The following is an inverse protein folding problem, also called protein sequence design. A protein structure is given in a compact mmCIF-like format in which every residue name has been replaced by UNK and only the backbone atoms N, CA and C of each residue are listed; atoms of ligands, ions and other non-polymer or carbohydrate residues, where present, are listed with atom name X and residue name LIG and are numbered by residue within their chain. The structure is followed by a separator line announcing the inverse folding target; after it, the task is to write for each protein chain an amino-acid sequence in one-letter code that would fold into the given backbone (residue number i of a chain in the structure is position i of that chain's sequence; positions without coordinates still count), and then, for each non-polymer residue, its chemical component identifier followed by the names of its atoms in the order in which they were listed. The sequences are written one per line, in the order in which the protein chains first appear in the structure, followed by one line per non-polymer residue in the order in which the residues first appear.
data_IF_405305175778
#
_entry.id   IF_405305175778
#
_cell.length_a   1.000
_cell.length_b   1.000
_cell.length_c   1.000
_cell.angle_alpha   90.00
_cell.angle_beta   90.00
_cell.angle_gamma   90.00
#
_symmetry.space_group_name_H-M   'P 1'
#
loop_
_entity.id
_entity.type
_entity.pdbx_description
1 polymer ?
#
# COMPACT_ATOMS: atom_id res chain seq x y z
N UNK A 1 7.37 62.41 -4.84
CA UNK A 1 7.98 62.21 -6.55
C UNK A 1 9.14 61.15 -6.30
N UNK A 2 8.94 60.08 -7.18
CA UNK A 2 10.09 58.77 -6.92
C UNK A 2 10.01 57.90 -5.53
N UNK A 3 9.23 57.18 -5.13
CA UNK A 3 9.16 55.77 -5.74
C UNK A 3 10.31 54.46 -5.30
N UNK A 4 10.30 53.64 -5.09
CA UNK A 4 10.95 52.73 -5.32
C UNK A 4 12.01 51.85 -4.40
N UNK A 5 12.03 51.06 -3.23
CA UNK A 5 12.38 49.65 -3.56
C UNK A 5 11.94 48.82 -1.97
N UNK A 6 10.92 48.39 -1.71
CA UNK A 6 11.23 47.58 -0.53
C UNK A 6 11.54 45.96 -0.90
N UNK A 7 12.27 45.49 -0.46
CA UNK A 7 12.66 44.67 -0.61
C UNK A 7 12.05 43.91 0.46
N UNK A 8 10.93 43.32 0.04
CA UNK A 8 9.76 41.86 0.31
C UNK A 8 10.71 40.85 0.53
N UNK A 9 11.84 40.68 1.52
CA UNK A 9 12.24 38.71 1.74
C UNK A 9 11.27 38.23 2.01
N UNK A 10 10.49 37.53 0.83
CA UNK A 10 9.27 36.01 1.19
C UNK A 10 10.06 35.16 2.08
N UNK A 11 9.73 35.36 3.49
CA UNK A 11 10.22 33.49 4.04
C UNK A 11 8.97 33.33 3.76
N UNK A 12 8.66 32.26 2.08
CA UNK A 12 8.13 30.99 2.25
C UNK A 12 9.11 29.76 3.30
N UNK A 13 8.18 30.14 4.58
CA UNK A 13 8.00 28.86 5.19
C UNK A 13 7.09 27.95 4.61
N UNK A 14 7.49 27.38 4.25
CA UNK A 14 7.51 26.00 3.55
C UNK A 14 6.87 25.42 4.60
N UNK A 15 5.84 25.03 4.90
CA UNK A 15 5.34 23.92 5.47
C UNK A 15 5.27 22.80 4.71
N UNK A 16 6.94 21.98 5.18
CA UNK A 16 6.94 21.01 4.74
C UNK A 16 5.84 20.46 5.65
N UNK A 17 4.62 20.32 4.70
CA UNK A 17 3.61 19.23 5.25
C UNK A 17 5.18 17.80 5.58
N UNK A 18 5.46 16.98 6.50
CA UNK A 18 5.29 15.82 6.44
C UNK A 18 4.69 15.11 6.53
N UNK A 19 3.84 14.61 5.66
CA UNK A 19 3.09 13.92 5.37
C UNK A 19 4.19 12.25 6.29
N UNK A 20 3.90 11.74 7.19
CA UNK A 20 4.29 10.60 7.56
C UNK A 20 3.74 9.62 6.53
N UNK A 21 3.66 10.06 5.28
CA UNK A 21 3.64 8.98 4.28
C UNK A 21 4.82 7.81 4.88
N UNK A 22 3.75 6.49 5.29
CA UNK A 22 4.00 5.38 5.90
C UNK A 22 5.28 4.90 4.75
N UNK A 23 6.25 4.31 5.30
CA UNK A 23 7.83 3.74 4.24
C UNK A 23 6.95 2.50 3.83
N UNK A 24 6.82 2.75 2.20
CA UNK A 24 6.34 1.15 1.69
C UNK A 24 7.72 0.48 1.92
N UNK A 25 7.03 -0.65 2.61
CA UNK A 25 8.52 -1.73 2.74
C UNK A 25 8.87 -2.54 1.77
N UNK A 26 8.10 -2.26 0.50
CA UNK A 26 8.57 -2.97 -0.46
C UNK A 26 9.74 -1.99 -1.07
N UNK A 27 10.61 -2.70 -1.55
CA UNK A 27 11.70 -2.41 -2.63
C UNK A 27 11.22 -2.65 -3.72
N UNK A 28 12.07 -1.04 -4.77
CA UNK A 28 11.59 -1.02 -6.07
C UNK A 28 9.82 -1.60 -6.67
N UNK A 29 9.22 -0.17 -6.03
CA UNK A 29 7.80 -0.88 -5.97
C UNK A 29 7.21 -0.41 -7.00
N UNK A 30 7.81 0.91 -8.17
CA UNK A 30 7.02 1.00 -9.40
C UNK A 30 8.04 0.77 -10.30
N UNK A 31 8.86 -0.31 -9.92
CA UNK A 31 10.06 -0.62 -10.72
C UNK A 31 11.01 0.68 -11.66
N UNK A 32 10.71 1.91 -10.94
CA UNK A 32 11.66 2.68 -11.51
C UNK A 32 13.51 2.99 -11.34
N UNK A 33 13.59 1.84 -10.31
CA UNK A 33 14.87 1.28 -9.77
C UNK A 33 15.91 0.77 -10.05
N UNK A 34 17.18 0.38 -9.87
CA UNK A 34 17.51 -0.17 -10.65
C UNK A 34 17.50 -1.77 -10.80
N UNK A 35 17.82 -2.31 -12.05
CA UNK A 35 17.78 -3.79 -12.92
C UNK A 35 19.01 -3.98 -13.29
N UNK A 36 18.31 -5.59 -13.82
CA UNK A 36 19.15 -6.47 -14.28
C UNK A 36 18.98 -6.72 -15.58
N UNK A 37 19.73 -6.53 -16.53
CA UNK A 37 19.31 -7.19 -17.99
C UNK A 37 19.39 -8.76 -18.16
N UNK A 38 18.46 -9.55 -18.57
CA UNK A 38 19.02 -10.81 -18.74
C UNK A 38 19.25 -11.44 -20.08
N UNK A 39 18.58 -10.38 -20.64
CA UNK A 39 18.82 -10.82 -22.40
C UNK A 39 18.14 -9.67 -23.15
N UNK A 40 19.42 -8.97 -23.45
CA UNK A 40 19.17 -7.71 -24.39
C UNK A 40 18.58 -7.89 -25.88
N UNK A 41 19.00 -8.81 -26.37
CA UNK A 41 18.54 -9.18 -27.72
C UNK A 41 16.49 -9.16 -27.80
N UNK A 42 16.16 -10.39 -26.44
CA UNK A 42 14.61 -10.31 -26.62
C UNK A 42 14.41 -9.16 -25.27
N UNK A 43 15.01 -7.97 -25.31
CA UNK A 43 14.61 -7.24 -23.80
C UNK A 43 13.77 -7.41 -22.71
N UNK A 44 14.60 -8.39 -22.19
CA UNK A 44 14.27 -9.14 -21.12
C UNK A 44 14.60 -8.61 -19.72
N UNK A 45 14.59 -7.88 -18.70
CA UNK A 45 14.91 -7.09 -17.73
C UNK A 45 14.77 -7.50 -16.68
N UNK A 46 14.71 -7.82 -15.72
CA UNK A 46 14.05 -8.03 -14.20
C UNK A 46 14.50 -6.60 -13.21
N UNK A 47 13.57 -6.33 -12.47
CA UNK A 47 13.88 -5.21 -11.58
C UNK A 47 14.39 -5.79 -10.23
N UNK A 48 15.57 -5.17 -9.74
CA UNK A 48 16.37 -5.81 -8.44
C UNK A 48 15.27 -5.36 -7.09
N UNK A 49 15.71 -7.06 -6.68
CA UNK A 49 14.73 -6.68 -5.16
C UNK A 49 13.44 -7.39 -5.56
N UNK A 50 13.16 -7.86 -6.42
CA UNK A 50 12.32 -9.00 -6.70
C UNK A 50 12.74 -10.11 -7.45
N UNK A 51 11.86 -11.33 -7.00
CA UNK A 51 12.61 -12.42 -7.22
C UNK A 51 11.31 -13.23 -8.37
N UNK A 52 12.05 -13.52 -9.38
CA UNK A 52 11.13 -14.81 -10.31
C UNK A 52 11.64 -16.26 -9.93
N UNK A 53 10.94 -17.16 -9.23
CA UNK A 53 11.47 -18.59 -8.83
C UNK A 53 11.64 -19.29 -10.11
N UNK A 54 11.30 -18.69 -11.34
CA UNK A 54 11.39 -19.47 -13.05
C UNK A 54 12.57 -18.97 -13.69
N UNK A 55 13.81 -19.34 -13.44
CA UNK A 55 14.96 -18.68 -13.74
C UNK A 55 14.51 -18.78 -15.72
N UNK A 56 14.70 -17.21 -16.10
CA UNK A 56 14.74 -16.91 -17.42
C UNK A 56 15.59 -17.66 -18.34
N UNK A 57 15.71 -19.01 -19.28
CA UNK A 57 16.99 -19.40 -20.31
C UNK A 57 16.26 -18.08 -21.73
N UNK A 58 17.66 -17.85 -22.02
CA UNK A 58 17.76 -17.45 -23.54
C UNK A 58 16.65 -17.73 -24.29
N UNK A 59 15.44 -17.18 -24.90
CA UNK A 59 14.64 -17.69 -26.28
C UNK A 59 13.31 -18.26 -25.49
N UNK A 60 13.27 -17.97 -24.27
CA UNK A 60 11.78 -18.45 -23.61
C UNK A 60 10.56 -17.67 -24.24
N UNK A 61 9.61 -17.99 -24.67
CA UNK A 61 8.57 -17.31 -24.96
C UNK A 61 7.61 -17.04 -23.89
N UNK A 62 7.64 -17.06 -22.54
CA UNK A 62 7.58 -16.77 -21.45
C UNK A 62 8.36 -15.75 -20.39
N UNK A 63 8.04 -14.63 -20.28
CA UNK A 63 9.02 -13.59 -19.76
C UNK A 63 8.49 -12.57 -18.94
N UNK A 64 8.97 -11.92 -17.93
CA UNK A 64 8.87 -10.57 -17.21
C UNK A 64 9.83 -9.93 -17.91
N UNK A 65 9.44 -8.51 -18.06
CA UNK A 65 10.35 -6.79 -18.51
C UNK A 65 9.39 -5.82 -17.56
N UNK A 66 10.63 -4.86 -18.06
CA UNK A 66 9.74 -3.72 -17.38
C UNK A 66 9.89 -2.69 -18.75
N UNK A 67 9.02 -1.99 -19.05
CA UNK A 67 8.07 -1.44 -19.93
C UNK A 67 7.86 -0.32 -19.66
N UNK A 68 7.58 0.83 -20.42
CA UNK A 68 7.29 2.83 -20.37
C UNK A 68 6.07 2.51 -20.30
N UNK A 69 5.24 1.48 -20.32
CA UNK A 69 3.01 1.79 -20.48
C UNK A 69 3.30 1.44 -18.72
N UNK A 70 3.32 2.50 -17.83
CA UNK A 70 3.18 2.80 -16.48
C UNK A 70 1.71 3.48 -15.87
N UNK A 71 1.26 2.73 -14.94
CA UNK A 71 -0.18 3.58 -14.38
C UNK A 71 1.14 5.35 -13.73
N UNK A 72 1.44 4.74 -13.06
CA UNK A 72 3.03 6.25 -12.47
C UNK A 72 3.92 6.00 -13.02
N UNK A 73 4.68 6.95 -13.02
CA UNK A 73 5.96 7.53 -13.16
C UNK A 73 6.34 6.66 -14.29
N UNK A 74 7.42 5.62 -14.42
CA UNK A 74 8.16 5.83 -16.29
C UNK A 74 8.12 4.51 -16.70
N UNK A 75 8.03 3.69 -15.24
CA UNK A 75 8.46 2.17 -15.58
C UNK A 75 7.15 1.17 -15.07
N UNK A 76 7.14 0.05 -15.42
CA UNK A 76 5.74 -1.12 -15.46
C UNK A 76 6.81 -2.66 -15.34
N UNK A 77 6.41 -3.26 -14.92
CA UNK A 77 6.42 -4.43 -15.18
C UNK A 77 5.57 -5.58 -16.12
N UNK A 78 5.94 -6.04 -16.94
CA UNK A 78 5.04 -6.57 -17.91
C UNK A 78 5.49 -8.26 -18.16
N UNK A 79 4.42 -8.77 -17.81
CA UNK A 79 4.72 -10.22 -17.46
C UNK A 79 3.91 -11.02 -18.76
N UNK A 80 4.27 -11.73 -19.21
CA UNK A 80 3.87 -12.19 -20.46
C UNK A 80 4.20 -13.80 -20.84
N UNK A 81 2.89 -14.45 -20.53
CA UNK A 81 2.92 -15.45 -20.81
C UNK A 81 1.86 -16.08 -21.96
N UNK A 82 2.70 -16.81 -23.11
CA UNK A 82 3.48 -17.00 -24.70
C UNK A 82 2.06 -17.64 -24.61
N UNK A 83 1.12 -17.59 -26.36
CA UNK A 83 0.39 -17.88 -27.24
C UNK A 83 0.65 -19.56 -27.58
N UNK A 84 2.05 -19.91 -27.53
CA UNK A 84 2.55 -20.63 -28.41
C UNK A 84 3.63 -21.38 -27.40
N UNK A 85 3.48 -22.87 -27.04
CA UNK A 85 4.45 -23.34 -26.33
C UNK A 85 4.14 -24.23 -25.23
N UNK A 86 4.36 -24.83 -23.87
CA UNK A 86 3.76 -25.12 -22.81
C UNK A 86 3.13 -24.32 -22.04
N UNK A 87 2.16 -24.82 -21.38
CA UNK A 87 1.37 -23.84 -20.00
C UNK A 87 2.35 -23.81 -18.96
N UNK A 88 3.15 -22.37 -18.81
CA UNK A 88 3.93 -21.68 -18.16
C UNK A 88 3.33 -21.03 -17.18
N UNK A 89 3.12 -20.99 -16.08
CA UNK A 89 3.04 -19.59 -15.36
C UNK A 89 4.77 -18.86 -14.81
N UNK A 90 4.61 -17.79 -14.21
CA UNK A 90 5.69 -17.14 -13.34
C UNK A 90 5.27 -15.98 -12.45
N UNK A 91 6.23 -15.51 -11.74
CA UNK A 91 5.76 -15.19 -10.30
C UNK A 91 7.05 -13.70 -10.18
N UNK A 92 6.02 -12.79 -9.83
CA UNK A 92 7.09 -11.79 -9.24
C UNK A 92 6.78 -11.68 -7.50
N UNK A 93 8.05 -11.92 -7.12
CA UNK A 93 8.18 -11.77 -5.44
C UNK A 93 8.78 -11.24 -4.77
N UNK A 94 8.34 -10.78 -3.61
CA UNK A 94 9.58 -9.97 -2.48
C UNK A 94 8.94 -10.58 -1.43
N UNK A 95 10.41 -10.44 -0.27
CA UNK A 95 10.34 -11.59 0.84
C UNK A 95 10.55 -10.29 1.88
N UNK A 96 9.94 -9.81 3.00
CA UNK A 96 9.83 -8.56 3.60
C UNK A 96 9.84 -9.05 5.16
N UNK A 97 10.92 -9.02 5.66
CA UNK A 97 11.36 -9.20 7.25
C UNK A 97 10.65 -8.32 8.14
N UNK A 98 8.82 -9.16 8.28
CA UNK A 98 8.40 -8.42 9.77
C UNK A 98 8.35 -8.81 10.68
N UNK A 99 10.04 -9.28 11.13
CA UNK A 99 10.56 -9.07 12.58
C UNK A 99 10.48 -7.78 12.74
N UNK A 100 11.31 -6.92 11.65
CA UNK A 100 11.48 -5.80 12.06
C UNK A 100 10.29 -4.45 11.78
N UNK A 101 9.59 -4.85 11.14
CA UNK A 101 8.25 -4.05 11.60
C UNK A 101 7.27 -4.41 12.52
N UNK A 102 7.51 -5.39 13.02
CA UNK A 102 5.98 -6.03 13.93
C UNK A 102 5.19 -7.21 13.34
N UNK A 103 5.63 -7.99 13.97
CA UNK A 103 4.69 -9.44 13.77
C UNK A 103 3.20 -9.64 14.62
N UNK A 104 3.23 -8.29 15.26
CA UNK A 104 1.78 -7.75 15.63
C UNK A 104 0.52 -7.05 15.23
N UNK A 105 1.01 -6.95 13.79
CA UNK A 105 0.76 -6.00 13.29
C UNK A 105 -0.36 -6.30 11.80
N UNK A 106 -1.08 -5.73 11.48
CA UNK A 106 -1.78 -5.59 10.01
C UNK A 106 -1.21 -4.93 9.16
N UNK A 107 -0.73 -5.75 7.61
CA UNK A 107 -0.01 -5.20 6.83
C UNK A 107 -1.55 -5.34 5.46
N UNK A 108 -1.47 -4.08 4.76
CA UNK A 108 -1.52 -3.87 3.80
C UNK A 108 -1.09 -3.83 2.15
N UNK A 109 -1.24 -4.72 1.84
CA UNK A 109 -1.16 -5.22 0.64
C UNK A 109 -1.82 -4.23 -0.71
N UNK A 110 -0.82 -3.38 -1.40
CA UNK A 110 -2.16 -3.07 -2.99
C UNK A 110 -0.97 -2.79 -4.04
N UNK A 111 -1.08 -2.68 -5.04
CA UNK A 111 -0.81 -2.52 -6.32
C UNK A 111 -1.91 -2.34 -7.97
N UNK A 112 -1.41 -1.60 -8.64
CA UNK A 112 -2.15 -1.90 -10.12
C UNK A 112 -1.85 -2.94 -10.79
N UNK A 113 -3.21 -3.14 -11.34
CA UNK A 113 -2.65 -4.00 -12.30
C UNK A 113 -3.40 -3.52 -13.90
N UNK A 114 -3.20 -4.12 -15.33
CA UNK A 114 -3.57 -4.21 -16.33
C UNK A 114 -3.44 -5.43 -16.97
N UNK A 115 -4.83 -5.64 -17.24
CA UNK A 115 -4.93 -7.04 -18.11
C UNK A 115 -4.70 -6.72 -19.54
N UNK A 116 -4.09 -7.31 -20.23
CA UNK A 116 -3.85 -6.68 -21.65
C UNK A 116 -3.87 -7.50 -22.70
N UNK A 117 -3.97 -8.94 -22.53
CA UNK A 117 -4.46 -10.26 -22.94
C UNK A 117 -5.26 -11.62 -22.13
N UNK A 118 -6.61 -11.52 -21.99
CA UNK A 118 -6.91 -12.19 -21.37
C UNK A 118 -7.36 -13.60 -21.77
N UNK A 119 -6.86 -13.89 -23.06
CA UNK A 119 -6.64 -15.19 -24.06
C UNK A 119 -5.55 -15.49 -24.59
N UNK A 120 -4.44 -15.80 -24.16
CA UNK A 120 -3.29 -15.85 -24.78
C UNK A 120 -3.02 -17.31 -25.26
N UNK A 121 -2.28 -18.43 -24.44
CA UNK A 121 -1.78 -19.51 -24.26
C UNK A 121 -2.92 -20.36 -25.11
N UNK A 122 -2.73 -20.84 -26.12
CA UNK A 122 -3.63 -21.90 -27.13
C UNK A 122 -5.61 -21.19 -27.05
N UNK A 123 -5.47 -19.71 -26.50
CA UNK A 123 -6.85 -19.44 -26.09
C UNK A 123 -7.37 -19.94 -24.99
N UNK A 124 -6.55 -20.26 -24.01
CA UNK A 124 -6.82 -20.50 -22.95
C UNK A 124 -7.52 -19.30 -22.45
N UNK A 125 -8.15 -19.07 -21.27
CA UNK A 125 -8.20 -17.91 -20.00
C UNK A 125 -7.32 -17.59 -19.42
N UNK A 126 -6.82 -16.43 -19.14
CA UNK A 126 -5.23 -16.10 -18.33
C UNK A 126 -6.16 -16.86 -17.09
N UNK A 127 -4.90 -17.18 -16.16
CA UNK A 127 -5.51 -17.69 -14.99
C UNK A 127 -4.34 -16.62 -13.67
N UNK A 128 -4.90 -15.46 -12.99
CA UNK A 128 -3.37 -15.21 -12.61
C UNK A 128 -4.08 -14.61 -11.19
N UNK A 129 -3.36 -14.83 -10.30
CA UNK A 129 -3.30 -14.42 -8.87
C UNK A 129 -2.47 -13.49 -7.90
N UNK A 130 -2.68 -12.75 -6.92
CA UNK A 130 -1.96 -12.29 -6.32
C UNK A 130 -2.07 -12.44 -4.53
N UNK A 131 -1.01 -12.69 -4.16
CA UNK A 131 -1.01 -13.62 -2.48
C UNK A 131 -0.13 -12.20 -1.50
N UNK A 132 -0.28 -12.63 -0.39
CA UNK A 132 -0.04 -12.30 0.90
C UNK A 132 0.19 -13.05 2.04
N UNK A 133 1.12 -13.77 2.40
CA UNK A 133 1.63 -14.50 3.57
C UNK A 133 2.74 -14.32 4.43
N UNK A 134 2.60 -15.01 5.63
CA UNK A 134 3.52 -15.39 6.20
C UNK A 134 5.11 -16.46 5.92
N UNK A 135 5.86 -16.43 6.30
CA UNK A 135 6.97 -17.48 5.82
C UNK A 135 8.48 -17.50 6.89
N UNK A 136 8.88 -18.63 6.41
CA UNK A 136 9.95 -18.90 7.65
C UNK A 136 11.48 -18.37 7.41
N UNK A 137 11.79 -17.98 6.25
CA UNK A 137 13.43 -18.01 5.20
C UNK A 137 13.16 -16.55 4.41
N UNK A 138 13.98 -15.53 4.29
CA UNK A 138 14.63 -14.96 3.50
C UNK A 138 15.25 -15.37 2.66
N UNK A 139 15.88 -16.67 2.25
CA UNK A 139 16.11 -17.67 1.28
C UNK A 139 15.66 -17.81 -0.27
N UNK A 140 16.16 -17.28 -0.74
CA UNK A 140 15.73 -16.77 -2.43
C UNK A 140 15.41 -18.46 -2.83
N UNK A 141 16.26 -19.36 -2.67
CA UNK A 141 16.33 -21.23 -2.96
C UNK A 141 15.19 -21.43 -2.04
N UNK A 142 14.67 -21.00 -1.09
CA UNK A 142 13.76 -21.65 -0.70
C UNK A 142 12.28 -20.72 -0.50
N UNK A 143 12.75 -19.71 -0.86
CA UNK A 143 10.97 -18.47 -1.33
C UNK A 143 10.61 -19.12 -2.60
N UNK A 144 8.85 -20.11 -2.20
CA UNK A 144 8.01 -20.50 -2.71
C UNK A 144 7.61 -19.96 -3.65
N UNK A 145 6.75 -20.07 -4.87
CA UNK A 145 5.65 -19.43 -5.51
C UNK A 145 4.80 -19.18 -4.37
N UNK A 146 3.31 -18.08 -5.39
CA UNK A 146 1.99 -17.82 -5.01
C UNK A 146 1.44 -19.23 -4.54
N UNK A 147 1.69 -20.38 -5.20
CA UNK A 147 1.14 -21.85 -4.53
C UNK A 147 1.10 -22.17 -3.50
N UNK A 148 2.64 -21.77 -2.88
CA UNK A 148 3.58 -21.81 -1.74
C UNK A 148 2.83 -21.18 -0.62
N UNK A 149 2.17 -19.89 -1.56
CA UNK A 149 1.49 -19.49 -0.01
C UNK A 149 0.02 -20.03 0.12
N UNK A 150 -0.67 -20.70 -0.87
CA UNK A 150 -1.77 -21.27 -0.99
C UNK A 150 -1.58 -22.64 -0.27
N UNK A 151 -0.56 -23.67 -0.72
CA UNK A 151 -0.62 -24.83 -0.15
C UNK A 151 0.59 -25.11 1.49
N UNK A 152 0.31 -24.28 2.16
CA UNK A 152 0.37 -24.35 4.04
C UNK A 152 -0.74 -25.24 4.19
N UNK A 153 -0.98 -26.40 4.51
CA UNK A 153 -2.00 -26.80 4.57
C UNK A 153 -2.50 -26.69 6.56
N UNK A 154 -3.42 -26.64 6.75
CA UNK A 154 -5.03 -27.00 6.66
C UNK A 154 -5.67 -26.28 6.55
N UNK A 155 -5.43 -24.81 7.12
CA UNK A 155 -5.85 -23.38 6.58
C UNK A 155 -4.47 -22.36 6.06
N UNK A 156 -4.46 -22.28 4.67
CA UNK A 156 -3.33 -21.60 4.35
C UNK A 156 -3.57 -20.37 4.97
N UNK A 157 -2.12 -20.22 5.48
CA UNK A 157 -1.97 -18.92 6.60
C UNK A 157 -1.91 -17.54 5.83
N UNK A 158 -1.51 -17.46 4.84
CA UNK A 158 -1.88 -16.89 3.72
C UNK A 158 -3.00 -16.36 2.99
N UNK A 159 -3.27 -15.60 1.93
CA UNK A 159 -4.45 -15.27 1.81
C UNK A 159 -3.83 -15.19 0.38
N UNK A 160 -4.85 -15.54 -0.98
CA UNK A 160 -4.28 -16.09 -2.18
C UNK A 160 -5.86 -15.20 -2.89
N UNK A 161 -5.73 -14.58 -3.46
CA UNK A 161 -7.00 -13.30 -4.46
C UNK A 161 -6.79 -13.90 -5.77
N UNK A 162 -7.61 -14.24 -6.55
CA UNK A 162 -7.66 -14.52 -7.83
C UNK A 162 -7.73 -13.08 -8.52
N UNK A 163 -7.08 -12.83 -9.33
CA UNK A 163 -7.38 -11.14 -9.98
C UNK A 163 -8.57 -11.50 -11.33
N UNK A 164 -9.04 -10.31 -11.39
CA UNK A 164 -9.89 -10.22 -12.82
C UNK A 164 -9.66 -10.29 -14.10
N UNK A 165 -9.65 -11.10 -14.67
CA UNK A 165 -9.36 -11.70 -16.33
C UNK A 165 -10.00 -10.60 -17.47
N UNK A 166 -10.40 -9.15 -17.31
CA UNK A 166 -10.81 -8.65 -17.81
C UNK A 166 -10.20 -7.68 -18.59
N UNK A 167 -10.13 -7.59 -19.72
CA UNK A 167 -8.98 -6.79 -20.58
C UNK A 167 -9.68 -5.46 -20.74
N UNK A 168 -8.40 -4.29 -20.04
CA UNK A 168 -8.99 -3.00 -20.47
C UNK A 168 -7.88 -2.01 -19.66
N UNK A 169 -8.64 -1.10 -18.47
CA UNK A 169 -8.08 0.22 -18.22
C UNK A 169 -7.29 -0.45 -16.71
N UNK A 170 -6.31 0.01 -16.14
CA UNK A 170 -5.86 0.13 -15.15
C UNK A 170 -7.03 -0.19 -14.00
N UNK A 171 -6.55 -1.25 -13.04
CA UNK A 171 -7.08 -1.51 -11.85
C UNK A 171 -6.75 -1.31 -10.44
N UNK A 172 -6.77 -1.45 -9.45
CA UNK A 172 -6.75 -1.21 -8.38
C UNK A 172 -6.74 -2.48 -7.40
N UNK A 173 -5.96 -3.49 -6.91
CA UNK A 173 -5.92 -4.11 -6.00
C UNK A 173 -5.10 -4.49 -4.57
N UNK A 174 -6.44 -4.72 -3.83
CA UNK A 174 -5.58 -4.58 -2.08
C UNK A 174 -6.16 -6.37 -1.37
N UNK A 175 -4.96 -6.00 -0.60
CA UNK A 175 -5.62 -7.08 0.66
C UNK A 175 -5.03 -6.66 1.94
N UNK A 176 -5.87 -6.89 2.53
CA UNK A 176 -5.08 -6.95 4.34
C UNK A 176 -4.81 -7.87 4.61
N UNK A 177 -3.31 -8.15 5.46
CA UNK A 177 -3.14 -9.12 5.95
C UNK A 177 -2.78 -9.47 7.41
N UNK A 178 -3.52 -9.60 8.91
CA UNK A 178 -3.22 -10.17 10.13
C UNK A 178 -1.92 -10.47 10.41
N UNK A 179 -1.11 -10.66 10.26
CA UNK A 179 0.43 -11.47 10.97
C UNK A 179 0.39 -11.95 12.29
N UNK A 180 -0.05 -11.15 13.30
CA UNK A 180 -0.41 -11.85 14.74
C UNK A 180 -1.46 -12.45 14.44
N UNK A 181 -2.51 -12.36 14.08
CA UNK A 181 -3.92 -13.46 14.15
C UNK A 181 -3.49 -15.10 13.82
N UNK A 182 -2.70 -14.51 12.21
CA UNK A 182 -2.17 -15.64 11.44
C UNK A 182 -1.24 -16.18 12.40
N UNK A 183 -0.44 -15.82 12.67
CA UNK A 183 0.91 -16.53 13.73
C UNK A 183 0.49 -17.21 14.83
N UNK A 184 -1.00 -16.45 15.66
CA UNK A 184 -1.34 -17.28 16.85
C UNK A 184 -2.51 -18.52 16.22
N UNK A 185 -2.61 -18.46 15.05
CA UNK A 185 -3.45 -19.56 14.65
C UNK A 185 -2.17 -20.42 14.01
N UNK A 186 -1.19 -20.40 13.99
CA UNK A 186 -0.16 -20.96 13.04
C UNK A 186 0.09 -22.42 13.89
N UNK A 187 -0.05 -23.52 13.01
CA UNK A 187 0.54 -25.01 14.03
C UNK A 187 0.77 -25.57 12.47
N UNK A 188 2.49 -25.94 13.12
CA UNK A 188 2.96 -26.73 11.83
C UNK A 188 2.19 -28.39 11.36
N UNK A 189 2.69 -28.41 10.44
CA UNK A 189 1.60 -29.34 9.27
C UNK A 189 3.01 -30.13 8.92
N UNK A 190 2.29 -31.92 8.10
CA UNK A 190 3.47 -32.48 7.57
C UNK A 190 3.88 -32.17 6.45
N UNK A 191 3.32 -31.52 5.92
CA UNK A 191 3.43 -30.49 4.66
C UNK A 191 4.76 -28.99 4.75
N UNK A 192 4.12 -28.97 5.97
CA UNK A 192 5.15 -27.38 6.23
C UNK A 192 5.36 -27.30 7.95
N UNK A 193 6.41 -27.87 8.41
CA UNK A 193 6.70 -28.26 9.33
C UNK A 193 7.66 -27.36 10.23
N UNK A 194 8.30 -26.49 10.05
CA UNK A 194 8.76 -25.42 10.76
C UNK A 194 8.30 -24.73 12.13
N UNK A 195 8.59 -24.75 13.02
CA UNK A 195 8.37 -24.02 14.45
C UNK A 195 7.29 -22.78 14.25
N UNK A 196 6.84 -22.22 14.92
CA UNK A 196 5.92 -20.88 14.79
C UNK A 196 7.12 -19.99 15.14
N UNK A 197 8.00 -19.91 15.60
CA UNK A 197 9.12 -18.91 15.96
C UNK A 197 10.16 -18.98 15.13
N UNK A 198 9.78 -19.89 13.49
CA UNK A 198 10.80 -19.07 12.00
C UNK A 198 9.32 -18.42 11.66
N UNK A 199 8.16 -18.53 11.82
CA UNK A 199 7.32 -17.26 10.89
C UNK A 199 7.73 -16.15 11.17
N UNK A 200 8.70 -15.56 10.39
CA UNK A 200 9.00 -13.58 10.61
C UNK A 200 9.21 -13.11 9.40
N UNK A 201 8.73 -13.84 8.14
CA UNK A 201 8.84 -13.05 6.89
C UNK A 201 7.65 -12.91 6.23
N UNK A 202 7.37 -11.65 5.58
CA UNK A 202 6.39 -11.89 4.76
C UNK A 202 6.37 -12.29 3.56
N UNK A 203 5.89 -12.95 2.55
CA UNK A 203 5.99 -13.29 1.13
C UNK A 203 4.87 -12.68 0.46
N UNK A 204 4.86 -12.02 -0.65
CA UNK A 204 3.86 -11.30 -1.52
C UNK A 204 4.35 -11.33 -2.78
N UNK A 205 3.41 -11.52 -3.53
CA UNK A 205 3.65 -11.34 -5.31
C UNK A 205 2.34 -11.87 -5.97
N UNK A 206 2.69 -11.48 -7.28
CA UNK A 206 1.83 -11.75 -8.17
C UNK A 206 2.12 -13.12 -9.01
N UNK A 207 0.90 -13.90 -9.74
CA UNK A 207 1.37 -15.08 -10.53
C UNK A 207 0.51 -15.45 -11.51
N UNK A 208 0.90 -14.89 -12.91
CA UNK A 208 0.21 -14.96 -14.10
C UNK A 208 0.19 -16.44 -14.97
N UNK A 209 -0.20 -16.90 -15.36
CA UNK A 209 -0.69 -18.24 -16.56
C UNK A 209 -1.58 -18.01 -17.55
N UNK A 210 -1.19 -18.19 -18.86
CA UNK A 210 -2.04 -17.95 -19.91
C UNK A 210 -2.25 -16.68 -20.62
N UNK A 211 -1.82 -15.82 -20.11
CA UNK A 211 -2.27 -14.05 -20.45
C UNK A 211 -1.02 -13.20 -20.13
N UNK A 212 -1.36 -11.89 -20.29
CA UNK A 212 -0.60 -11.07 -20.38
C UNK A 212 -1.07 -9.78 -19.23
N UNK A 213 -0.25 -9.70 -18.48
CA UNK A 213 -0.25 -8.84 -17.34
C UNK A 213 0.25 -7.36 -17.00
N UNK A 214 0.24 -6.08 -17.25
CA UNK A 214 1.16 -4.99 -16.32
C UNK A 214 0.97 -4.97 -14.77
N UNK A 215 1.78 -4.80 -14.39
CA UNK A 215 1.93 -4.87 -12.46
C UNK A 215 2.88 -3.47 -12.48
N UNK A 216 2.53 -2.69 -11.70
CA UNK A 216 2.77 -1.41 -11.16
C UNK A 216 2.33 -0.61 -10.42
N UNK A 217 3.30 0.41 -9.51
CA UNK A 217 2.82 1.10 -7.79
C UNK A 217 2.40 0.17 -6.93
N UNK A 218 3.26 -1.06 -6.28
CA UNK A 218 3.14 -1.68 -5.73
C UNK A 218 3.28 -1.13 -3.68
N UNK A 219 2.54 -1.94 -3.15
CA UNK A 219 2.57 -1.02 -2.03
C UNK A 219 1.95 -2.03 -0.99
N UNK A 220 3.51 -2.41 0.08
CA UNK A 220 3.09 -2.92 1.69
C UNK A 220 3.14 -1.60 2.72
N UNK A 221 2.15 -1.40 3.08
CA UNK A 221 2.01 -0.55 4.33
C UNK A 221 1.43 -1.87 5.59
N UNK A 222 1.86 -0.90 6.83
CA UNK A 222 1.50 -1.29 8.03
C UNK A 222 -0.04 -0.41 8.58
N UNK A 223 -0.60 -1.07 8.67
CA UNK A 223 -1.83 -0.60 8.97
C UNK A 223 -1.70 -0.34 10.54
N UNK A 224 -1.59 1.29 10.93
CA UNK A 224 -0.88 1.71 11.78
C UNK A 224 -1.69 1.21 12.70
N UNK A 225 -1.19 0.89 14.32
CA UNK A 225 -2.24 0.60 15.57
C UNK A 225 -2.70 1.75 15.87
N UNK A 226 -4.21 2.23 15.72
CA UNK A 226 -4.99 3.18 15.34
C UNK A 226 -4.96 3.97 16.76
N UNK A 227 -3.95 4.88 17.19
CA UNK A 227 -2.98 5.72 18.19
C UNK A 227 -3.66 7.01 17.77
N UNK A 228 -4.08 7.15 15.79
CA UNK A 228 -4.60 8.46 15.63
C UNK A 228 -5.93 8.32 14.97
N UNK A 229 -6.88 8.41 15.27
CA UNK A 229 -8.05 9.12 14.70
C UNK A 229 -7.59 9.32 12.91
N UNK A 230 -8.35 8.24 12.04
CA UNK A 230 -8.20 8.18 10.81
C UNK A 230 -9.70 8.69 10.02
N UNK A 231 -9.68 9.74 9.36
CA UNK A 231 -10.63 10.26 8.79
C UNK A 231 -10.25 10.34 7.37
N UNK A 232 -11.09 9.01 6.95
CA UNK A 232 -11.13 8.59 5.85
C UNK A 232 -11.77 9.46 4.38
N UNK A 233 -11.83 11.02 5.30
CA UNK A 233 -12.70 12.45 4.61
C UNK A 233 -11.82 13.61 5.12
N UNK A 234 -10.73 14.08 5.01
CA UNK A 234 -11.16 15.28 5.24
C UNK A 234 -9.85 16.39 3.84
N UNK A 235 -10.28 16.58 2.79
CA UNK A 235 -9.42 16.81 2.04
C UNK A 235 -10.23 18.41 1.87
N UNK A 236 -10.68 19.22 3.00
CA UNK A 236 -10.96 20.72 3.35
C UNK A 236 -10.48 20.99 4.14
N UNK A 237 -9.58 22.16 4.43
CA UNK A 237 -9.33 22.39 5.53
C UNK A 237 -10.12 23.43 6.40
N UNK A 238 -10.31 22.93 7.54
CA UNK A 238 -11.69 23.43 8.67
C UNK A 238 -10.87 24.60 9.26
N UNK A 239 -10.96 25.88 9.21
CA UNK A 239 -10.52 27.11 9.44
C UNK A 239 -10.76 26.98 10.91
N UNK A 240 -9.21 26.99 11.70
CA UNK A 240 -9.61 26.46 13.48
C UNK A 240 -8.38 27.90 13.78
N UNK A 241 -8.74 29.00 14.79
CA UNK A 241 -7.73 29.91 15.81
C UNK A 241 -8.36 28.96 17.25
N UNK A 242 -6.71 29.33 17.68
CA UNK A 242 -7.10 29.17 19.36
C UNK A 242 -6.62 30.89 19.72
N UNK A 243 -7.34 30.90 21.09
CA UNK A 243 -7.06 32.75 21.26
C UNK A 243 -7.46 32.32 22.81
N UNK A 244 -7.10 32.82 23.83
CA UNK A 244 -7.18 33.02 25.11
C UNK A 244 -7.41 31.68 25.66
N UNK A 245 -7.33 30.56 25.75
CA UNK A 245 -7.55 29.08 25.72
C UNK A 245 -8.78 28.34 25.60
N UNK A 246 -9.79 29.65 24.33
CA UNK A 246 -10.88 29.44 23.80
C UNK A 246 -10.48 28.76 22.08
N UNK A 247 -11.43 28.26 21.35
CA UNK A 247 -11.41 27.65 20.29
C UNK A 247 -12.43 28.18 19.23
N UNK A 248 -12.13 28.85 18.38
CA UNK A 248 -13.07 29.54 17.44
C UNK A 248 -12.67 28.55 16.21
N UNK A 249 -14.13 27.77 15.33
CA UNK A 249 -14.19 27.18 14.33
C UNK A 249 -14.68 27.54 13.15
N UNK A 250 -14.23 28.16 11.83
CA UNK A 250 -14.89 29.47 11.23
C UNK A 250 -15.44 28.60 10.24
N UNK A 251 -16.34 28.34 8.96
CA UNK A 251 -16.73 28.67 7.79
C UNK A 251 -18.32 27.21 8.20
N UNK A 252 -18.79 27.47 8.94
CA UNK A 252 -19.63 25.85 9.33
C UNK A 252 -20.67 26.24 9.59
N UNK A 253 -21.65 27.16 9.30
CA UNK A 253 -23.02 28.09 9.76
C UNK A 253 -23.87 26.97 9.46
N UNK A 254 -24.65 26.11 10.76
CA UNK A 254 -25.96 25.04 9.72
C UNK A 254 -24.86 23.52 10.39
N UNK A 255 -23.81 23.22 10.51
CA UNK A 255 -22.93 22.49 10.66
C UNK A 255 -23.12 22.07 12.28
N UNK A 256 -23.21 20.88 12.75
CA UNK A 256 -22.32 20.38 13.77
C UNK A 256 -20.97 20.05 13.65
N UNK A 257 -20.53 20.60 14.85
CA UNK A 257 -19.44 20.95 15.13
C UNK A 257 -19.02 19.50 16.52
N UNK A 258 -18.42 18.86 16.60
CA UNK A 258 -17.37 17.73 17.29
C UNK A 258 -16.51 17.59 17.54
N UNK A 259 -15.85 18.16 19.10
CA UNK A 259 -14.61 18.51 19.42
C UNK A 259 -14.05 16.84 20.14
N UNK A 260 -13.24 16.23 19.98
CA UNK A 260 -12.65 15.15 20.47
C UNK A 260 -11.38 15.39 21.33
N UNK A 261 -10.86 14.50 22.48
CA UNK A 261 -9.77 14.24 22.47
C UNK A 261 -8.80 14.10 21.97
N UNK A 262 -7.33 13.32 21.94
CA UNK A 262 -6.45 12.42 21.68
C UNK A 262 -6.60 11.36 21.83
N UNK A 263 -8.19 10.78 22.88
CA UNK A 263 -8.65 9.10 23.04
C UNK A 263 -9.55 9.19 22.04
N UNK A 264 -10.19 9.90 21.75
CA UNK A 264 -11.40 10.07 20.53
C UNK A 264 -12.86 9.97 21.68
N UNK A 265 -12.86 10.40 22.87
CA UNK A 265 -13.70 10.93 23.44
C UNK A 265 -14.22 12.24 22.99
N UNK A 266 -15.38 12.38 23.26
CA UNK A 266 -16.47 13.80 22.72
C UNK A 266 -16.45 14.44 23.84
N UNK A 267 -15.70 16.24 23.92
CA UNK A 267 -15.48 16.77 24.92
C UNK A 267 -16.10 18.17 24.43
N UNK A 268 -16.59 18.14 23.30
CA UNK A 268 -17.41 19.17 23.02
C UNK A 268 -18.62 19.27 22.20
N UNK A 269 -19.58 19.85 21.83
CA UNK A 269 -20.46 19.06 20.62
C UNK A 269 -21.75 20.09 20.40
N UNK A 270 -21.40 20.52 19.50
CA UNK A 270 -22.23 22.29 19.48
C UNK A 270 -23.16 22.33 17.97
N UNK A 271 -24.28 22.66 17.62
CA UNK A 271 -24.27 23.82 16.55
C UNK A 271 -24.01 24.81 16.03
N UNK A 272 -23.43 25.04 14.59
CA UNK A 272 -23.10 26.48 14.62
C UNK A 272 -24.03 27.40 14.64
N UNK A 273 -24.27 28.53 14.77
CA UNK A 273 -25.18 29.27 14.91
C UNK A 273 -25.09 30.75 13.41
N UNK A 274 -23.72 30.46 13.57
CA UNK A 274 -22.98 31.44 12.67
C UNK A 274 -21.74 31.39 11.92
N UNK A 275 -21.22 31.91 11.22
CA UNK A 275 -19.81 31.44 10.27
C UNK A 275 -18.57 31.27 10.97
N UNK A 276 -18.17 31.93 12.20
CA UNK A 276 -17.77 31.39 13.46
C UNK A 276 -17.97 30.88 14.94
N UNK A 277 -18.21 29.78 15.18
CA UNK A 277 -18.13 29.11 16.02
C UNK A 277 -17.19 29.22 17.45
N UNK A 278 -18.00 30.18 18.63
CA UNK A 278 -17.01 29.37 19.93
C UNK A 278 -16.82 28.91 20.38
N UNK A 279 -16.14 27.97 20.97
CA UNK A 279 -15.97 26.71 21.95
C UNK A 279 -15.04 26.75 23.27
N UNK A 280 -15.58 27.06 24.21
CA UNK A 280 -14.82 27.02 25.51
C UNK A 280 -14.32 26.18 26.46
N UNK A 281 -14.30 26.12 27.55
CA UNK A 281 -14.02 24.93 28.86
C UNK A 281 -13.37 23.51 28.32
N UNK A 282 -12.44 23.43 26.88
CA UNK A 282 -11.99 23.00 26.60
C UNK A 282 -10.62 22.40 27.39
N UNK A 283 -10.33 21.17 27.61
CA UNK A 283 -9.05 20.52 28.40
C UNK A 283 -8.03 21.11 27.15
N UNK A 284 -6.90 21.66 28.56
CA UNK A 284 -5.62 22.80 28.06
C UNK A 284 -4.67 21.79 27.51
N UNK A 285 -3.27 22.38 27.40
CA UNK A 285 -2.02 21.69 26.99
C UNK A 285 -2.77 20.04 26.32
N UNK A 286 -3.27 20.17 25.44
CA UNK A 286 -3.66 18.29 25.25
C UNK A 286 -4.40 18.80 23.51
N UNK A 287 -3.96 17.78 22.85
CA UNK A 287 -4.41 17.86 21.15
C UNK A 287 -5.67 17.43 21.01
N UNK A 288 -6.69 17.99 20.56
CA UNK A 288 -7.80 18.31 19.75
C UNK A 288 -7.75 17.90 18.70
N UNK A 289 -9.04 17.11 17.98
CA UNK A 289 -9.68 17.01 17.04
C UNK A 289 -11.02 17.67 16.65
N UNK A 290 -10.82 18.48 15.78
CA UNK A 290 -12.29 19.62 15.48
C UNK A 290 -12.88 18.86 14.53
N UNK A 291 -14.09 18.21 14.13
CA UNK A 291 -14.95 18.14 12.99
C UNK A 291 -16.16 18.74 13.15
N UNK A 292 -16.29 19.53 11.62
CA UNK A 292 -18.03 19.44 10.94
C UNK A 292 -18.07 19.33 9.89
N UNK A 293 -19.37 18.95 10.40
CA UNK A 293 -19.56 17.44 8.82
C UNK A 293 -18.57 16.55 8.18
N UNK A 294 -18.22 17.10 7.02
CA UNK A 294 -16.90 16.40 6.23
C UNK A 294 -15.65 17.19 6.26
N UNK A 295 -15.42 18.15 6.85
CA UNK A 295 -13.93 19.02 7.52
C UNK A 295 -13.49 18.31 9.00
N UNK A 296 -12.22 18.23 8.94
CA UNK A 296 -11.18 18.37 10.19
C UNK A 296 -10.46 18.91 10.32
N UNK A 297 -10.04 19.16 11.38
CA UNK A 297 -8.83 20.04 11.94
C UNK A 297 -8.53 19.75 13.20
N UNK A 298 -7.33 19.60 13.68
CA UNK A 298 -6.44 19.07 14.77
C UNK A 298 -5.56 20.39 15.04
N UNK A 299 -5.93 20.00 16.16
CA UNK A 299 -5.75 21.71 17.22
C UNK A 299 -4.74 21.82 18.91
N UNK A 300 -4.03 22.26 18.36
CA UNK A 300 -3.24 22.44 20.29
C UNK A 300 -3.92 23.62 20.91
N UNK A 301 -4.79 22.80 22.24
CA UNK A 301 -4.58 23.65 23.20
C UNK A 301 -4.11 24.22 24.01
N UNK A 302 -3.93 25.62 23.72
CA UNK A 302 -2.67 26.09 24.89
C UNK A 302 -3.64 26.89 26.44
#
# INVERSE_FOLDING_TARGET
MKTKNLLFALLLLGSATVVNAQENLLSNPGFEGETIVIDEVNGIIHPKGWLDPWDFEEGDAHFNTIISEAHSGNAALYMMYASDGYPSGGNEIQCIDASVTGLDKVYTFSFWYKVIKAKNYKGRPIEWEYCIGMWHTSDSDEIGNADAVAEQGIDSQGIVTNGEAIEGDWKFATVDYDFGDRLARYAPSEFYTYDKSKMKYLLIGVKVIFGDLLLDDFSLTVKGGTSGIETTTANQPLPVKVDGGELYVGGVKGSRITVYDAIGRTVANTVATSETTHIGNLPKNQLLVVKAGNKTAKVMMR
#
